data_IF_986505354298
#
_entry.id   IF_986505354298
#
_cell.length_a   1.000
_cell.length_b   1.000
_cell.length_c   1.000
_cell.angle_alpha   90.00
_cell.angle_beta   90.00
_cell.angle_gamma   90.00
#
_symmetry.space_group_name_H-M   'P 1'
#
loop_
_entity.id
_entity.type
_entity.pdbx_description
1 polymer ?
#
# COMPACT_ATOMS: atom_id res chain seq x y z
N UNK A 1 -14.02 5.18 73.34
CA UNK A 1 -13.64 3.99 72.55
C UNK A 1 -15.00 3.35 72.49
N UNK A 2 -15.36 2.78 71.41
CA UNK A 2 -15.93 2.38 71.59
C UNK A 2 -15.72 1.57 69.75
N UNK A 3 -15.48 0.36 69.58
CA UNK A 3 -15.27 -0.48 68.62
C UNK A 3 -16.19 -0.86 68.28
N UNK A 4 -17.05 -0.74 66.78
CA UNK A 4 -17.95 -1.27 66.16
C UNK A 4 -17.27 -2.98 66.36
N UNK A 5 -17.47 -3.85 66.91
CA UNK A 5 -17.56 -5.38 66.15
C UNK A 5 -18.49 -5.65 65.41
N UNK A 6 -17.89 -5.80 64.09
CA UNK A 6 -18.79 -6.63 62.85
C UNK A 6 -18.37 -8.29 63.34
N UNK A 7 -19.17 -9.00 64.06
CA UNK A 7 -19.97 -10.31 63.38
C UNK A 7 -19.56 -10.73 62.31
N UNK A 8 -19.15 -12.49 62.16
CA UNK A 8 -18.86 -12.72 60.73
C UNK A 8 -19.82 -13.61 60.63
N UNK A 9 -20.43 -13.16 59.59
CA UNK A 9 -21.74 -13.82 58.58
C UNK A 9 -21.05 -15.32 58.30
N UNK A 10 -21.62 -16.43 59.07
CA UNK A 10 -21.44 -17.75 58.22
C UNK A 10 -21.98 -17.87 57.24
N UNK A 11 -21.46 -17.82 55.80
CA UNK A 11 -21.67 -18.78 54.74
C UNK A 11 -20.69 -18.08 53.46
N UNK A 12 -19.61 -18.13 53.25
CA UNK A 12 -18.70 -17.51 52.42
C UNK A 12 -18.05 -18.64 52.23
N UNK A 13 -18.65 -19.30 51.23
CA UNK A 13 -18.32 -20.64 50.47
C UNK A 13 -17.60 -19.89 49.25
N UNK A 14 -15.84 -19.31 49.62
CA UNK A 14 -15.43 -18.92 48.61
C UNK A 14 -15.32 -19.38 47.77
N UNK A 15 -16.09 -18.88 46.57
CA UNK A 15 -16.45 -19.34 44.72
C UNK A 15 -14.96 -19.60 44.08
N UNK A 16 -14.31 -20.62 44.17
CA UNK A 16 -12.83 -21.03 43.99
C UNK A 16 -12.70 -20.66 42.54
N UNK A 17 -12.66 -19.84 41.97
CA UNK A 17 -12.37 -19.78 40.07
C UNK A 17 -10.97 -19.98 40.10
N UNK A 18 -11.12 -21.12 38.91
CA UNK A 18 -9.91 -21.40 38.20
C UNK A 18 -8.92 -20.39 38.52
N UNK A 19 -8.87 -18.91 38.52
CA UNK A 19 -7.91 -17.81 38.71
C UNK A 19 -7.33 -18.02 39.98
N UNK A 20 -7.79 -18.05 40.73
CA UNK A 20 -7.90 -18.18 42.05
C UNK A 20 -6.96 -19.39 42.39
N UNK A 21 -7.39 -20.29 42.17
CA UNK A 21 -6.71 -21.69 42.54
C UNK A 21 -5.31 -21.74 41.69
N UNK A 22 -5.18 -21.02 40.39
CA UNK A 22 -3.59 -20.94 39.44
C UNK A 22 -2.75 -19.64 40.09
N UNK A 23 -3.33 -18.60 40.92
CA UNK A 23 -2.57 -18.02 41.52
C UNK A 23 -2.22 -17.96 42.77
N UNK A 24 -3.28 -19.45 43.68
CA UNK A 24 -2.64 -19.80 44.82
C UNK A 24 -1.21 -20.62 45.03
N UNK A 25 -1.66 -21.64 44.18
CA UNK A 25 -0.33 -22.11 43.73
C UNK A 25 1.00 -21.46 43.46
N UNK A 26 1.18 -20.29 42.89
CA UNK A 26 1.94 -19.22 42.69
C UNK A 26 2.46 -18.76 44.05
N UNK A 27 1.88 -18.72 44.86
CA UNK A 27 2.28 -17.84 46.51
C UNK A 27 3.64 -18.40 46.68
N UNK A 28 4.60 -17.73 47.25
CA UNK A 28 6.16 -17.69 46.84
C UNK A 28 7.08 -18.06 45.91
N UNK A 29 6.57 -18.70 44.85
CA UNK A 29 7.30 -18.61 43.20
C UNK A 29 7.16 -16.99 42.65
N UNK A 30 8.52 -16.32 41.94
CA UNK A 30 8.49 -15.22 41.37
C UNK A 30 7.85 -15.59 40.20
N UNK A 31 7.00 -14.26 39.40
CA UNK A 31 6.16 -14.50 38.39
C UNK A 31 7.29 -14.59 37.14
N UNK A 32 6.95 -15.78 36.53
CA UNK A 32 7.48 -16.20 35.27
C UNK A 32 7.58 -15.35 34.29
N UNK A 33 8.00 -14.37 33.83
CA UNK A 33 6.82 -13.06 32.71
C UNK A 33 7.45 -13.15 31.90
N UNK A 34 8.71 -14.46 31.29
CA UNK A 34 8.41 -14.76 29.87
C UNK A 34 8.85 -16.50 30.07
N UNK A 35 8.51 -17.04 29.16
CA UNK A 35 9.45 -18.23 28.68
C UNK A 35 10.67 -18.43 28.16
N UNK A 36 10.75 -17.34 26.54
CA UNK A 36 11.76 -17.13 26.49
C UNK A 36 12.65 -16.30 26.31
N UNK A 37 14.05 -16.02 26.50
CA UNK A 37 14.43 -14.48 26.30
C UNK A 37 15.18 -14.16 24.96
N UNK A 38 14.77 -13.76 24.16
CA UNK A 38 15.55 -12.79 22.88
C UNK A 38 17.34 -12.73 23.08
N UNK A 39 18.28 -13.05 22.57
CA UNK A 39 19.69 -13.64 22.65
C UNK A 39 19.80 -12.46 22.09
N UNK A 40 20.45 -11.30 22.62
CA UNK A 40 21.08 -10.53 21.88
C UNK A 40 23.10 -9.93 21.38
N UNK A 41 23.95 -11.16 22.03
CA UNK A 41 25.01 -11.34 22.22
C UNK A 41 25.04 -12.74 20.49
N UNK A 42 24.83 -12.27 19.53
CA UNK A 42 24.39 -13.13 18.30
C UNK A 42 25.81 -12.93 17.63
N UNK A 43 26.87 -14.10 17.31
CA UNK A 43 28.01 -13.82 16.68
C UNK A 43 27.95 -13.52 15.28
N UNK A 44 28.37 -12.25 14.95
CA UNK A 44 28.12 -11.28 13.95
C UNK A 44 29.56 -11.16 13.15
N UNK A 45 29.56 -11.75 11.82
CA UNK A 45 30.79 -11.80 10.58
C UNK A 45 31.09 -10.29 10.43
N UNK A 46 32.89 -10.08 11.07
CA UNK A 46 33.19 -8.97 10.82
C UNK A 46 33.39 -8.17 9.56
N UNK A 47 33.75 -6.80 9.34
CA UNK A 47 33.31 -6.22 8.23
C UNK A 47 32.20 -5.37 8.23
N UNK A 48 31.76 -5.00 7.25
CA UNK A 48 29.96 -4.57 6.94
C UNK A 48 29.21 -4.63 8.35
N UNK A 49 28.58 -5.97 7.31
CA UNK A 49 27.75 -6.64 9.21
C UNK A 49 28.08 -6.07 10.50
N UNK A 50 29.60 -6.12 10.82
CA UNK A 50 29.73 -5.68 12.31
C UNK A 50 29.52 -4.18 12.23
N UNK A 51 29.48 -3.56 11.71
CA UNK A 51 29.10 -1.95 11.45
C UNK A 51 27.89 -1.64 11.79
N UNK A 52 27.37 -2.60 10.97
CA UNK A 52 25.39 -2.79 11.02
C UNK A 52 25.25 -2.82 12.01
N UNK A 53 25.90 -3.98 12.85
CA UNK A 53 25.07 -4.18 13.91
C UNK A 53 25.07 -3.56 15.30
N UNK A 54 26.43 -2.88 15.33
CA UNK A 54 26.66 -1.71 16.06
C UNK A 54 25.49 -0.90 16.34
N UNK A 55 24.92 -0.08 14.94
CA UNK A 55 24.11 1.06 15.12
C UNK A 55 22.48 0.13 15.50
N UNK A 56 22.20 -1.05 14.82
CA UNK A 56 21.53 -2.03 15.76
C UNK A 56 21.14 -2.13 17.05
N UNK A 57 22.45 -2.60 17.63
CA UNK A 57 22.31 -2.77 19.14
C UNK A 57 21.81 -1.52 20.10
N UNK A 58 22.32 -0.47 19.56
CA UNK A 58 21.89 0.84 19.94
C UNK A 58 20.74 1.65 19.72
N UNK A 59 20.00 1.31 18.57
CA UNK A 59 18.60 1.43 18.27
C UNK A 59 17.51 1.28 19.05
N UNK A 60 17.25 3.00 19.17
CA UNK A 60 15.93 3.15 19.92
C UNK A 60 14.30 3.19 19.12
N UNK A 61 13.64 1.73 19.44
CA UNK A 61 12.50 1.51 18.37
C UNK A 61 11.54 2.29 19.41
N UNK A 62 11.93 3.16 20.30
CA UNK A 62 10.52 3.93 20.77
C UNK A 62 10.25 5.37 20.36
N UNK A 63 11.47 5.39 19.47
CA UNK A 63 11.62 7.36 18.27
C UNK A 63 11.52 6.81 16.91
N UNK A 64 11.46 5.11 16.61
CA UNK A 64 11.35 4.38 15.65
C UNK A 64 9.97 5.25 14.48
N UNK A 65 10.10 5.74 13.76
CA UNK A 65 8.96 6.88 12.68
C UNK A 65 7.93 5.46 12.26
N UNK A 66 8.25 4.71 11.63
CA UNK A 66 7.69 3.33 11.03
C UNK A 66 6.98 2.36 12.13
N UNK A 67 7.86 2.63 13.20
CA UNK A 67 6.94 1.74 14.32
C UNK A 67 6.08 2.36 14.83
N UNK A 68 6.12 3.98 15.38
CA UNK A 68 5.56 4.67 15.62
C UNK A 68 3.73 4.51 14.59
N UNK A 69 4.41 4.98 13.31
CA UNK A 69 3.52 4.84 12.58
C UNK A 69 2.36 3.53 12.03
N UNK A 70 3.21 2.38 12.25
CA UNK A 70 1.94 1.30 12.25
C UNK A 70 1.51 1.39 13.53
N UNK A 71 1.93 1.16 14.72
CA UNK A 71 1.26 1.13 15.76
C UNK A 71 -0.10 2.04 15.80
N UNK A 72 0.35 3.47 15.33
CA UNK A 72 -0.87 4.25 15.42
C UNK A 72 -2.31 3.12 14.16
N UNK A 73 -1.90 2.99 13.44
CA UNK A 73 -2.36 2.25 12.27
C UNK A 73 -3.02 0.97 13.04
N UNK A 74 -2.60 0.56 13.67
CA UNK A 74 -2.81 -1.44 14.54
C UNK A 74 -2.04 -2.25 13.40
N UNK A 75 -1.21 -3.46 13.98
CA UNK A 75 -1.46 -4.51 12.97
C UNK A 75 -2.03 -5.60 12.41
N UNK A 76 -2.12 -6.03 11.53
CA UNK A 76 -2.75 -6.98 11.01
C UNK A 76 -2.21 -8.18 11.42
N UNK A 77 -2.70 -9.32 11.96
CA UNK A 77 -2.05 -10.67 12.09
C UNK A 77 -1.91 -11.47 10.64
N UNK A 78 -1.13 -12.11 10.90
CA UNK A 78 -0.63 -12.64 9.50
C UNK A 78 -1.67 -13.56 8.85
N UNK A 79 -2.73 -13.99 10.01
CA UNK A 79 -3.83 -15.09 9.36
C UNK A 79 -5.14 -13.85 8.59
N UNK A 80 -4.68 -12.76 8.75
CA UNK A 80 -5.94 -11.62 8.65
C UNK A 80 -6.00 -11.07 7.50
N UNK A 81 -4.49 -11.10 6.87
CA UNK A 81 -3.68 -10.22 5.74
C UNK A 81 -4.78 -10.33 4.68
N UNK A 82 -5.55 -11.26 4.35
CA UNK A 82 -6.46 -11.65 3.08
C UNK A 82 -7.43 -11.60 3.36
N UNK A 83 -8.46 -11.07 4.80
CA UNK A 83 -9.67 -10.63 4.89
C UNK A 83 -9.69 -8.99 4.85
N UNK A 84 -10.91 -9.16 4.01
CA UNK A 84 -11.31 -7.61 3.66
C UNK A 84 -11.70 -7.07 4.83
N UNK A 85 -12.61 -7.95 5.73
CA UNK A 85 -13.53 -6.72 6.90
C UNK A 85 -12.22 -6.56 7.44
N UNK A 86 -10.98 -6.94 8.24
CA UNK A 86 -10.09 -6.95 9.32
C UNK A 86 -10.41 -5.52 9.67
N UNK A 87 -10.71 -4.93 10.71
CA UNK A 87 -10.67 -3.33 11.33
C UNK A 87 -9.33 -3.27 12.39
N UNK A 88 -8.36 -2.56 11.51
CA UNK A 88 -7.11 -2.93 12.52
C UNK A 88 -7.57 -1.90 13.86
N UNK A 89 -6.88 -2.42 14.90
CA UNK A 89 -7.09 -1.78 16.47
C UNK A 89 -5.86 -0.89 16.20
N UNK A 90 -6.09 0.57 16.81
CA UNK A 90 -4.67 1.05 17.25
C UNK A 90 -4.30 0.41 18.43
N UNK A 91 -2.57 0.87 18.59
CA UNK A 91 -2.03 0.20 19.43
C UNK A 91 -1.67 1.53 20.56
N UNK A 92 -0.90 0.96 21.66
CA UNK A 92 -0.18 1.87 22.27
C UNK A 92 1.15 1.98 21.51
N UNK A 93 1.20 3.63 21.16
CA UNK A 93 2.26 4.06 20.47
C UNK A 93 4.11 3.28 21.14
N UNK A 94 4.21 2.93 22.50
CA UNK A 94 5.21 2.92 23.19
C UNK A 94 5.34 1.43 22.95
N UNK A 95 6.17 0.58 22.11
CA UNK A 95 6.30 -0.67 22.30
C UNK A 95 6.69 -1.25 23.66
N UNK A 96 5.91 -2.36 23.91
CA UNK A 96 6.34 -3.20 25.27
C UNK A 96 8.06 -3.12 24.58
N UNK A 97 8.61 -3.73 25.96
CA UNK A 97 10.30 -4.31 26.17
C UNK A 97 10.42 -5.64 25.78
N UNK A 98 9.37 -6.66 25.47
CA UNK A 98 9.36 -7.86 24.95
C UNK A 98 9.50 -7.86 23.63
N UNK A 99 8.54 -7.04 22.90
CA UNK A 99 8.75 -6.35 21.30
C UNK A 99 9.72 -5.88 20.59
N UNK A 100 10.41 -5.02 21.83
CA UNK A 100 11.53 -4.16 21.62
C UNK A 100 12.72 -5.37 21.42
N UNK A 101 13.00 -6.25 22.21
CA UNK A 101 13.94 -7.08 22.52
C UNK A 101 13.97 -7.99 20.95
N UNK A 102 12.70 -9.03 20.93
CA UNK A 102 12.75 -9.61 19.90
C UNK A 102 13.24 -9.05 18.96
N UNK A 103 12.43 -7.69 18.43
CA UNK A 103 12.91 -7.15 17.33
C UNK A 103 14.25 -6.46 16.78
N UNK A 104 15.06 -6.31 18.32
CA UNK A 104 16.70 -6.27 18.49
C UNK A 104 17.15 -7.25 17.97
N UNK A 105 17.11 -8.59 18.58
CA UNK A 105 17.97 -9.65 18.39
C UNK A 105 17.51 -10.22 17.04
N UNK A 106 16.31 -10.24 16.26
CA UNK A 106 15.88 -10.69 15.34
C UNK A 106 16.68 -9.64 13.84
N UNK A 107 16.39 -8.34 13.85
CA UNK A 107 17.24 -7.31 13.41
C UNK A 107 18.93 -7.89 13.04
N UNK A 108 19.20 -8.42 14.33
CA UNK A 108 20.99 -8.52 14.78
C UNK A 108 20.54 -9.85 13.98
N UNK A 109 20.29 -11.08 14.01
CA UNK A 109 20.21 -12.54 13.53
C UNK A 109 20.10 -11.83 11.84
N UNK A 110 19.53 -11.43 11.48
CA UNK A 110 19.38 -11.04 9.99
C UNK A 110 20.31 -10.66 8.83
N UNK A 111 20.53 -9.23 9.81
CA UNK A 111 22.05 -8.39 9.72
C UNK A 111 23.19 -10.01 9.24
N UNK A 112 23.50 -10.34 10.60
CA UNK A 112 24.50 -11.50 10.81
C UNK A 112 25.05 -12.92 9.74
N UNK A 113 23.69 -12.90 9.41
CA UNK A 113 23.34 -14.18 7.75
C UNK A 113 22.93 -13.14 6.99
N UNK A 114 22.61 -12.25 6.47
CA UNK A 114 22.46 -11.28 5.43
C UNK A 114 23.64 -11.48 4.51
N UNK A 115 23.54 -11.23 3.44
CA UNK A 115 24.59 -11.36 2.16
C UNK A 115 24.98 -9.84 1.57
N UNK A 116 26.00 -9.14 1.73
CA UNK A 116 26.30 -8.04 1.50
C UNK A 116 27.22 -7.64 0.36
N UNK A 117 27.39 -9.09 -0.80
CA UNK A 117 28.04 -8.65 -1.94
C UNK A 117 26.53 -8.09 -3.09
N UNK A 118 27.69 -7.02 -3.68
CA UNK A 118 26.86 -6.63 -4.56
C UNK A 118 26.49 -7.52 -6.27
N UNK A 119 27.69 -8.09 -6.38
CA UNK A 119 27.59 -8.71 -7.80
C UNK A 119 26.57 -10.40 -7.54
N UNK A 120 26.04 -10.03 -6.66
CA UNK A 120 24.89 -11.70 -6.18
C UNK A 120 23.26 -10.84 -7.21
N UNK A 121 22.22 -11.57 -7.27
CA UNK A 121 21.02 -11.52 -8.04
C UNK A 121 20.51 -10.20 -6.91
N UNK A 122 20.35 -11.00 -5.90
CA UNK A 122 19.37 -10.25 -5.10
C UNK A 122 20.61 -9.45 -3.80
N UNK A 123 19.99 -8.61 -3.80
CA UNK A 123 21.39 -7.78 -2.47
C UNK A 123 20.66 -7.68 -0.92
N UNK A 124 21.28 -8.12 0.20
CA UNK A 124 20.66 -8.33 1.38
C UNK A 124 19.41 -9.55 1.67
N UNK A 125 20.04 -10.71 1.08
CA UNK A 125 19.27 -11.77 1.04
C UNK A 125 20.14 -12.47 2.40
N UNK A 126 18.64 -13.12 3.10
CA UNK A 126 19.65 -13.78 4.30
C UNK A 126 19.44 -15.44 4.09
N UNK A 127 21.02 -15.67 4.40
CA UNK A 127 21.81 -16.84 3.19
C UNK A 127 20.90 -18.65 4.21
N UNK A 128 20.13 -18.36 5.61
CA UNK A 128 20.10 -19.64 6.47
C UNK A 128 18.68 -19.11 6.62
N UNK A 129 17.64 -20.39 6.94
CA UNK A 129 16.62 -20.66 7.45
C UNK A 129 15.90 -20.19 7.82
N UNK A 130 14.32 -19.86 8.47
CA UNK A 130 13.94 -19.26 9.20
C UNK A 130 13.97 -19.71 10.43
N UNK A 131 14.38 -20.99 10.58
CA UNK A 131 14.44 -21.76 12.08
C UNK A 131 15.78 -21.92 12.79
N UNK A 132 16.50 -21.40 11.98
CA UNK A 132 18.30 -21.27 12.42
C UNK A 132 18.06 -19.73 12.86
N UNK A 133 17.14 -18.54 12.34
CA UNK A 133 17.12 -17.16 12.79
C UNK A 133 16.71 -17.52 14.23
N UNK A 134 15.77 -18.12 14.43
CA UNK A 134 14.90 -18.42 15.41
C UNK A 134 15.85 -18.51 16.77
N UNK A 135 16.62 -19.65 16.30
CA UNK A 135 17.63 -20.98 17.25
C UNK A 135 18.81 -19.45 17.81
N UNK A 136 19.58 -18.41 16.40
CA UNK A 136 20.52 -17.77 17.09
C UNK A 136 19.69 -16.57 17.67
N UNK A 137 18.32 -16.29 17.56
CA UNK A 137 17.55 -15.55 18.56
C UNK A 137 17.37 -16.05 20.20
N UNK A 138 17.44 -17.35 20.15
CA UNK A 138 16.62 -18.12 21.65
C UNK A 138 15.76 -18.24 21.68
N UNK A 139 14.70 -18.38 20.20
CA UNK A 139 13.70 -18.02 20.93
C UNK A 139 12.51 -19.28 20.34
N UNK A 140 13.69 -20.03 19.41
CA UNK A 140 13.16 -21.54 18.88
C UNK A 140 12.59 -22.39 20.34
N UNK A 141 11.49 -23.03 20.19
CA UNK A 141 11.09 -24.04 21.38
C UNK A 141 10.78 -24.91 20.52
N UNK A 142 11.39 -26.32 20.78
CA UNK A 142 10.94 -27.81 20.63
C UNK A 142 10.07 -28.52 21.70
N UNK A 143 8.97 -29.40 21.44
CA UNK A 143 8.60 -29.67 22.14
C UNK A 143 9.29 -31.17 22.23
N UNK A 144 8.56 -31.71 23.24
CA UNK A 144 9.03 -33.59 23.31
C UNK A 144 8.22 -34.61 21.98
N UNK A 145 7.40 -34.05 21.02
CA UNK A 145 6.88 -34.32 20.34
C UNK A 145 7.59 -33.96 18.79
N UNK A 146 8.70 -33.64 19.25
CA UNK A 146 9.30 -32.95 18.15
C UNK A 146 9.03 -31.87 17.30
N UNK A 147 7.76 -31.43 17.23
CA UNK A 147 7.20 -29.71 16.45
C UNK A 147 8.06 -28.71 17.11
N UNK A 148 8.77 -27.91 16.18
CA UNK A 148 9.33 -26.81 16.69
C UNK A 148 8.25 -25.27 16.88
N UNK A 149 8.58 -24.69 17.76
CA UNK A 149 7.45 -23.40 17.58
C UNK A 149 8.34 -22.16 17.56
N UNK A 150 8.28 -21.10 17.03
CA UNK A 150 9.24 -19.46 17.42
C UNK A 150 7.72 -18.27 16.81
N UNK A 151 6.94 -18.47 17.67
CA UNK A 151 6.18 -17.32 17.64
C UNK A 151 6.39 -15.96 17.83
N UNK A 152 7.32 -15.81 18.53
CA UNK A 152 8.01 -14.42 19.06
C UNK A 152 8.99 -13.88 18.08
N UNK A 153 9.71 -14.79 17.23
CA UNK A 153 10.14 -14.60 15.98
C UNK A 153 9.41 -14.48 14.48
N UNK A 154 8.06 -15.12 14.47
CA UNK A 154 6.83 -14.58 13.69
C UNK A 154 6.38 -13.46 14.01
N UNK A 155 6.36 -13.05 15.28
CA UNK A 155 5.30 -11.53 15.19
C UNK A 155 6.79 -10.90 15.12
N UNK A 156 7.36 -10.77 15.08
CA UNK A 156 8.60 -9.92 14.90
C UNK A 156 8.78 -9.98 13.62
N UNK A 157 8.97 -10.72 13.14
CA UNK A 157 9.22 -10.55 11.34
C UNK A 157 7.79 -10.29 10.76
N UNK A 158 6.38 -10.36 11.19
CA UNK A 158 5.63 -9.60 10.58
C UNK A 158 5.68 -8.52 11.04
N UNK A 159 5.78 -7.56 11.86
CA UNK A 159 5.96 -6.49 12.26
C UNK A 159 7.06 -5.72 10.96
N UNK A 160 8.23 -6.22 10.97
CA UNK A 160 8.90 -5.87 9.95
C UNK A 160 8.60 -5.37 8.64
N UNK A 161 7.92 -7.02 8.35
CA UNK A 161 7.37 -6.86 6.89
C UNK A 161 6.28 -5.56 6.57
N UNK A 162 5.11 -5.46 7.35
CA UNK A 162 4.27 -4.45 7.90
C UNK A 162 5.01 -3.07 7.94
N UNK A 163 6.27 -2.62 8.18
CA UNK A 163 6.98 -1.61 8.12
C UNK A 163 7.87 -1.14 6.47
N UNK A 164 7.70 -2.31 6.02
CA UNK A 164 8.39 -2.29 4.63
C UNK A 164 9.63 -2.82 4.94
N UNK A 165 10.49 -3.07 5.69
CA UNK A 165 11.55 -3.28 6.25
C UNK A 165 12.03 -4.47 5.70
N UNK A 166 11.39 -5.45 4.89
CA UNK A 166 12.01 -6.79 4.72
C UNK A 166 10.90 -7.28 3.65
N UNK A 167 11.71 -8.28 2.66
CA UNK A 167 10.75 -8.23 1.91
C UNK A 167 10.45 -10.24 2.33
N UNK A 168 9.83 -10.86 2.50
CA UNK A 168 9.53 -12.09 2.88
C UNK A 168 8.96 -13.19 1.99
N UNK A 169 9.67 -14.10 1.04
CA UNK A 169 8.78 -15.01 0.43
C UNK A 169 8.03 -15.59 1.80
N UNK A 170 6.84 -16.51 1.53
CA UNK A 170 6.57 -17.77 2.20
C UNK A 170 6.06 -19.07 1.29
N UNK A 171 6.68 -19.86 1.46
CA UNK A 171 5.54 -21.44 0.93
C UNK A 171 5.05 -22.08 1.55
N UNK A 172 4.61 -22.83 1.24
CA UNK A 172 3.50 -23.59 1.91
C UNK A 172 4.38 -25.11 2.60
N UNK A 173 4.55 -25.26 3.67
CA UNK A 173 5.07 -26.20 4.70
C UNK A 173 4.17 -27.40 4.49
N UNK A 174 4.72 -28.57 3.82
CA UNK A 174 4.14 -29.59 3.48
C UNK A 174 3.51 -30.63 4.97
N UNK A 175 4.44 -30.41 5.78
CA UNK A 175 4.33 -31.32 7.22
C UNK A 175 2.70 -30.18 7.81
N UNK A 176 3.02 -28.96 8.06
CA UNK A 176 2.33 -27.95 8.54
C UNK A 176 0.83 -27.61 8.25
N UNK A 177 0.75 -27.74 6.38
CA UNK A 177 0.24 -27.06 5.87
C UNK A 177 -0.19 -24.98 6.49
N UNK A 178 1.03 -24.89 6.68
CA UNK A 178 1.47 -23.19 7.40
C UNK A 178 1.95 -22.95 6.23
N UNK A 179 2.01 -21.08 5.85
CA UNK A 179 2.74 -20.64 5.25
C UNK A 179 4.34 -20.28 5.88
N UNK A 180 5.32 -20.90 5.75
CA UNK A 180 6.42 -20.57 6.44
C UNK A 180 7.15 -19.36 5.74
N UNK A 181 7.97 -18.63 6.29
CA UNK A 181 9.09 -17.65 5.67
C UNK A 181 10.02 -18.23 4.97
N UNK A 182 10.47 -18.52 3.71
CA UNK A 182 11.31 -19.29 2.72
C UNK A 182 12.39 -18.61 2.68
N UNK A 183 12.58 -17.63 2.54
CA UNK A 183 13.39 -16.47 1.53
C UNK A 183 13.44 -15.51 2.39
N UNK A 184 14.27 -14.52 2.97
CA UNK A 184 14.05 -13.30 3.09
C UNK A 184 14.92 -11.96 2.90
N UNK A 185 14.86 -11.34 2.66
CA UNK A 185 16.11 -9.88 2.22
C UNK A 185 15.39 -8.43 2.34
N UNK A 186 16.33 -8.01 3.18
CA UNK A 186 16.38 -6.58 4.01
C UNK A 186 16.10 -5.85 2.70
N UNK A 187 15.42 -4.56 3.02
CA UNK A 187 15.31 -3.25 2.25
C UNK A 187 16.27 -2.59 2.56
N UNK A 188 16.83 -1.71 1.80
CA UNK A 188 17.00 -0.40 2.50
C UNK A 188 17.01 0.35 3.38
N UNK A 189 15.59 0.34 3.00
CA UNK A 189 14.45 1.40 4.44
C UNK A 189 14.99 1.10 5.73
N UNK A 190 14.78 -0.76 5.88
CA UNK A 190 15.42 -1.16 7.00
C UNK A 190 16.58 -0.47 7.77
N UNK A 191 17.68 -0.43 7.16
CA UNK A 191 18.86 0.59 7.61
C UNK A 191 18.45 1.90 7.77
N UNK A 192 17.91 2.33 7.19
CA UNK A 192 17.71 4.06 6.96
C UNK A 192 16.93 4.17 7.95
N UNK A 193 15.83 3.73 8.28
CA UNK A 193 15.08 3.94 9.56
C UNK A 193 16.12 3.30 10.87
N UNK A 194 17.26 3.27 10.87
CA UNK A 194 17.73 2.94 12.08
C UNK A 194 18.73 4.07 11.70
N UNK A 195 18.79 4.97 11.18
CA UNK A 195 19.86 5.86 11.32
C UNK A 195 21.15 5.87 10.27
N UNK A 196 20.73 4.68 9.24
CA UNK A 196 21.94 4.81 8.54
C UNK A 196 21.52 5.16 7.00
N UNK A 197 22.34 6.36 6.52
CA UNK A 197 22.29 7.13 5.19
C UNK A 197 22.25 6.43 4.11
N UNK A 198 21.76 6.46 3.16
CA UNK A 198 21.48 5.69 1.94
C UNK A 198 22.72 5.47 1.18
N UNK A 199 23.67 6.53 1.16
CA UNK A 199 24.80 6.67 1.12
C UNK A 199 26.10 5.83 1.55
N UNK A 200 25.93 5.77 2.78
CA UNK A 200 26.88 5.03 3.76
C UNK A 200 26.40 3.30 3.56
N UNK A 201 24.73 3.05 3.20
CA UNK A 201 25.14 1.84 2.80
C UNK A 201 25.50 1.34 0.96
N UNK A 202 25.63 2.19 0.55
CA UNK A 202 26.24 2.21 -0.89
C UNK A 202 28.18 1.92 -0.20
N UNK A 203 28.12 2.76 0.40
CA UNK A 203 29.90 2.85 0.49
C UNK A 203 29.95 1.28 1.37
N UNK A 204 29.43 0.95 1.98
CA UNK A 204 29.47 -0.25 2.85
C UNK A 204 29.93 -1.70 2.21
N UNK A 205 28.93 -1.46 0.58
CA UNK A 205 28.44 -2.56 -0.19
C UNK A 205 29.53 -2.53 -1.07
N UNK A 206 30.58 -1.49 -1.19
CA UNK A 206 31.90 -0.93 -1.82
C UNK A 206 32.94 -1.61 -1.58
N UNK A 207 32.99 -1.25 -0.09
CA UNK A 207 33.94 -1.87 1.34
C UNK A 207 33.97 -3.08 1.25
N UNK A 208 33.11 -3.64 1.56
CA UNK A 208 32.61 -5.41 1.55
C UNK A 208 33.30 -6.38 0.21
N UNK A 209 33.18 -5.62 -1.02
CA UNK A 209 33.61 -5.88 -2.19
C UNK A 209 34.73 -5.93 -2.32
N UNK A 210 35.35 -4.61 -1.99
CA UNK A 210 36.94 -4.49 -1.84
C UNK A 210 37.94 -5.36 -0.92
N UNK A 211 36.88 -5.29 0.18
CA UNK A 211 37.32 -6.19 1.07
C UNK A 211 37.78 -7.88 0.86
N UNK A 212 36.79 -8.02 0.29
CA UNK A 212 36.35 -9.33 -0.30
C UNK A 212 37.13 -9.93 -1.52
N UNK A 213 37.71 -9.26 -2.48
CA UNK A 213 38.92 -8.86 -3.28
C UNK A 213 39.88 -9.23 -2.57
N UNK A 214 40.65 -8.01 -1.81
CA UNK A 214 41.71 -7.91 -1.04
C UNK A 214 42.37 -9.05 -0.27
N UNK A 215 41.31 -9.84 0.20
CA UNK A 215 41.11 -11.20 0.95
C UNK A 215 41.02 -12.36 0.39
N UNK A 216 41.13 -12.51 -1.05
CA UNK A 216 40.77 -13.42 -2.20
C UNK A 216 39.97 -14.33 -1.52
N UNK A 217 38.94 -13.69 -0.74
CA UNK A 217 37.20 -14.49 -0.77
C UNK A 217 36.29 -14.66 -1.63
N UNK A 218 36.39 -14.17 -2.36
CA UNK A 218 35.46 -13.80 -3.51
C UNK A 218 34.93 -15.15 -4.22
N UNK A 219 36.09 -16.36 -4.28
CA UNK A 219 35.12 -17.88 -4.65
C UNK A 219 34.60 -18.62 -3.67
N UNK A 220 35.11 -18.12 -2.09
CA UNK A 220 34.71 -18.67 -0.90
C UNK A 220 32.94 -18.46 -0.97
N UNK A 221 32.76 -17.07 -0.99
CA UNK A 221 31.77 -16.18 -1.22
C UNK A 221 30.56 -16.88 -2.37
N UNK A 222 31.24 -16.95 -3.15
CA UNK A 222 30.53 -17.26 -4.45
C UNK A 222 30.00 -18.95 -4.32
N UNK A 223 31.30 -19.62 -4.11
CA UNK A 223 30.54 -21.06 -3.25
C UNK A 223 29.48 -21.28 -2.31
N UNK A 224 29.48 -20.43 -1.53
CA UNK A 224 28.48 -20.22 -0.42
C UNK A 224 27.23 -19.87 -1.07
N UNK A 225 27.05 -19.28 -2.28
CA UNK A 225 26.16 -18.52 -2.76
C UNK A 225 25.32 -19.83 -3.60
N UNK A 226 26.20 -20.37 -4.16
CA UNK A 226 25.86 -21.32 -5.14
C UNK A 226 25.16 -22.42 -4.23
N UNK A 227 25.74 -22.72 -3.05
CA UNK A 227 25.51 -23.78 -2.49
C UNK A 227 23.73 -23.82 -1.80
N UNK A 228 23.88 -22.07 -1.51
CA UNK A 228 22.47 -21.54 -0.78
C UNK A 228 21.38 -21.68 -1.96
N UNK A 229 21.74 -21.63 -3.20
CA UNK A 229 21.00 -21.60 -4.16
C UNK A 229 20.40 -23.26 -4.21
N UNK A 230 21.75 -24.05 -4.66
CA UNK A 230 21.14 -25.30 -4.82
C UNK A 230 20.41 -25.94 -4.06
N UNK A 231 20.81 -25.08 -1.95
CA UNK A 231 19.95 -25.95 -1.54
C UNK A 231 18.11 -25.69 -1.65
N UNK A 232 18.12 -23.97 -1.95
CA UNK A 232 16.62 -24.01 -2.28
C UNK A 232 15.83 -24.36 -3.28
N UNK A 233 16.61 -24.89 -4.42
CA UNK A 233 16.23 -25.64 -5.81
C UNK A 233 15.81 -27.04 -4.66
N UNK A 234 16.89 -27.73 -4.74
CA UNK A 234 16.21 -29.23 -3.56
C UNK A 234 15.13 -29.08 -2.76
N UNK A 235 14.66 -27.84 -2.09
CA UNK A 235 13.45 -27.82 -1.40
C UNK A 235 11.99 -27.41 -2.14
N UNK A 236 12.44 -27.20 -3.59
CA UNK A 236 11.51 -27.09 -4.48
C UNK A 236 10.95 -25.41 -4.61
N UNK A 237 11.77 -24.57 -3.89
CA UNK A 237 11.63 -22.95 -3.89
C UNK A 237 12.44 -22.30 -4.68
N UNK A 238 11.06 -22.23 -6.08
CA UNK A 238 11.63 -21.35 -7.11
C UNK A 238 11.23 -20.01 -6.66
N UNK A 239 12.03 -18.92 -7.38
CA UNK A 239 12.05 -17.18 -7.58
C UNK A 239 11.32 -17.44 -8.63
N UNK A 240 12.19 -18.06 -9.93
CA UNK A 240 12.03 -17.56 -11.09
C UNK A 240 10.50 -17.59 -11.85
N UNK A 241 9.60 -18.30 -11.60
CA UNK A 241 8.22 -18.45 -11.11
C UNK A 241 7.35 -16.89 -11.09
N UNK A 242 8.23 -16.22 -10.65
CA UNK A 242 7.27 -15.13 -9.47
C UNK A 242 8.14 -13.43 -10.03
N UNK A 243 7.36 -13.39 -11.35
CA UNK A 243 8.09 -12.43 -12.12
C UNK A 243 8.01 -10.84 -11.18
N UNK A 244 6.56 -10.68 -10.34
CA UNK A 244 6.74 -9.80 -9.46
C UNK A 244 7.65 -9.21 -8.18
N UNK A 245 8.04 -10.38 -7.82
CA UNK A 245 8.91 -10.47 -6.94
C UNK A 245 10.19 -10.20 -7.45
N UNK A 246 10.80 -10.65 -8.00
CA UNK A 246 11.90 -10.64 -8.64
C UNK A 246 12.36 -9.35 -9.62
N UNK A 247 11.02 -8.56 -10.20
CA UNK A 247 11.02 -7.22 -9.98
C UNK A 247 10.82 -6.05 -9.11
N UNK A 248 10.93 -6.69 -7.72
CA UNK A 248 10.65 -5.31 -6.76
C UNK A 248 12.19 -5.93 -6.27
N UNK A 249 12.55 -7.05 -6.55
CA UNK A 249 14.40 -7.34 -5.59
C UNK A 249 15.37 -6.10 -6.72
N UNK A 250 14.94 -7.01 -7.87
CA UNK A 250 15.81 -5.61 -8.46
C UNK A 250 16.00 -4.64 -8.68
N UNK A 251 14.95 -3.95 -8.63
CA UNK A 251 14.47 -2.25 -8.08
C UNK A 251 15.18 -2.11 -7.07
N UNK A 252 15.16 -2.95 -5.77
CA UNK A 252 15.72 -3.09 -4.28
C UNK A 252 17.32 -2.58 -4.83
N UNK A 253 17.77 -3.46 -5.62
CA UNK A 253 19.09 -3.60 -6.33
C UNK A 253 20.02 -2.19 -6.41
N UNK A 254 18.98 -1.51 -7.82
CA UNK A 254 19.20 -1.00 -8.60
C UNK A 254 19.49 0.50 -7.34
N UNK A 255 18.23 0.98 -6.82
CA UNK A 255 18.07 1.97 -5.61
C UNK A 255 19.46 2.36 -4.75
N UNK A 256 19.85 1.05 -4.69
CA UNK A 256 21.33 1.46 -3.83
C UNK A 256 22.47 1.39 -4.54
N UNK A 257 22.64 0.21 -5.59
CA UNK A 257 23.68 0.44 -6.82
C UNK A 257 23.68 1.78 -7.57
N UNK A 258 22.70 2.06 -8.01
CA UNK A 258 22.99 3.04 -9.40
C UNK A 258 21.89 4.08 -8.86
N UNK A 259 22.29 4.89 -7.87
CA UNK A 259 21.10 6.39 -7.89
C UNK A 259 21.15 7.22 -9.11
N UNK A 260 22.48 7.23 -9.57
CA UNK A 260 22.28 8.23 -10.91
C UNK A 260 21.49 7.97 -11.99
N UNK A 261 20.84 6.65 -12.21
CA UNK A 261 20.19 6.37 -13.15
C UNK A 261 18.87 6.14 -12.63
N UNK A 262 18.32 6.11 -11.53
CA UNK A 262 17.19 6.60 -11.08
C UNK A 262 16.74 8.53 -11.20
N UNK A 263 17.80 9.15 -10.72
CA UNK A 263 17.76 10.46 -11.32
C UNK A 263 17.45 10.72 -12.57
N UNK A 264 18.12 10.49 -13.54
CA UNK A 264 18.19 10.12 -14.92
C UNK A 264 16.27 9.49 -15.42
N UNK A 265 15.91 8.61 -14.85
CA UNK A 265 14.81 8.48 -14.77
C UNK A 265 13.51 9.15 -14.55
N UNK A 266 13.88 9.54 -13.64
CA UNK A 266 12.72 10.75 -12.61
C UNK A 266 12.99 12.13 -13.98
N UNK A 267 13.87 12.60 -14.04
CA UNK A 267 13.94 13.23 -15.28
C UNK A 267 13.15 13.22 -16.19
N UNK A 268 13.38 11.82 -16.94
CA UNK A 268 12.61 11.32 -18.03
C UNK A 268 11.44 11.22 -18.18
N UNK A 269 11.04 11.01 -16.96
CA UNK A 269 9.18 10.85 -16.43
C UNK A 269 9.06 12.36 -16.72
N UNK A 270 9.71 13.15 -15.55
CA UNK A 270 9.08 15.14 -15.67
C UNK A 270 9.01 15.26 -17.49
N UNK A 271 10.35 14.99 -17.98
CA UNK A 271 10.55 15.47 -19.23
C UNK A 271 8.82 15.20 -20.46
N UNK A 272 9.09 13.83 -20.04
CA UNK A 272 7.79 12.83 -20.43
C UNK A 272 6.05 13.48 -20.07
N UNK A 273 5.81 13.61 -18.86
CA UNK A 273 4.86 14.62 -18.47
C UNK A 273 4.80 16.19 -19.19
N UNK A 274 5.73 16.51 -18.79
CA UNK A 274 6.05 18.12 -19.57
C UNK A 274 5.42 18.17 -20.48
N UNK A 275 5.99 16.88 -21.69
CA UNK A 275 5.37 16.89 -23.48
C UNK A 275 3.76 16.64 -23.25
N UNK A 276 3.44 15.73 -22.57
CA UNK A 276 2.42 15.37 -22.18
C UNK A 276 0.99 16.64 -21.98
N UNK A 277 1.65 17.53 -20.65
CA UNK A 277 1.01 18.33 -20.82
C UNK A 277 1.20 19.49 -21.56
N UNK A 278 1.93 19.98 -22.71
CA UNK A 278 2.20 20.61 -24.07
C UNK A 278 1.29 20.21 -24.59
N UNK A 279 0.84 18.67 -24.88
CA UNK A 279 -0.01 18.21 -25.95
C UNK A 279 -1.57 18.44 -25.82
N UNK A 280 -1.70 18.44 -24.07
CA UNK A 280 -3.07 18.21 -23.97
C UNK A 280 -3.54 20.04 -23.83
N UNK A 281 -2.39 21.14 -23.61
CA UNK A 281 -2.53 22.83 -24.21
C UNK A 281 -2.77 22.61 -25.90
N UNK A 282 -1.44 22.42 -26.47
CA UNK A 282 -2.27 22.05 -27.97
C UNK A 282 -3.23 21.78 -28.39
N UNK A 283 -3.71 20.53 -27.94
CA UNK A 283 -5.18 20.05 -27.90
C UNK A 283 -6.36 20.83 -27.92
N UNK A 284 -6.10 20.93 -26.48
CA UNK A 284 -7.25 22.01 -26.18
C UNK A 284 -7.58 23.00 -26.68
N UNK A 285 -5.98 24.33 -27.37
CA UNK A 285 -6.33 25.39 -28.09
C UNK A 285 -6.92 25.10 -29.41
N UNK A 286 -6.50 23.56 -29.82
CA UNK A 286 -6.62 23.09 -31.10
C UNK A 286 -8.27 23.23 -31.49
N UNK A 287 -8.92 22.55 -30.59
CA UNK A 287 -10.38 22.19 -30.04
C UNK A 287 -11.34 23.45 -30.23
N UNK A 288 -10.59 24.36 -29.22
CA UNK A 288 -11.57 25.12 -28.91
C UNK A 288 -11.32 26.71 -30.06
N UNK A 289 -10.25 26.58 -30.79
CA UNK A 289 -10.15 27.17 -32.17
C UNK A 289 -11.04 26.71 -33.25
N UNK A 290 -11.54 25.05 -33.39
CA UNK A 290 -12.24 24.53 -34.14
C UNK A 290 -14.00 24.66 -34.04
N UNK A 291 -13.91 24.88 -32.73
CA UNK A 291 -15.17 25.19 -31.70
C UNK A 291 -15.48 26.29 -31.94
N UNK A 292 -14.97 27.48 -32.19
CA UNK A 292 -15.07 29.05 -32.90
C UNK A 292 -15.20 29.15 -33.92
N UNK A 293 -14.54 28.02 -34.85
CA UNK A 293 -14.81 28.23 -36.37
C UNK A 293 -16.20 27.80 -36.72
N UNK A 294 -16.89 27.00 -35.94
CA UNK A 294 -17.55 25.90 -36.19
C UNK A 294 -19.37 26.90 -35.80
N UNK A 295 -19.00 27.75 -34.54
CA UNK A 295 -19.51 28.70 -34.24
C UNK A 295 -19.57 29.58 -34.81
N UNK A 296 -18.70 30.10 -35.43
CA UNK A 296 -18.47 31.45 -36.45
C UNK A 296 -19.12 30.92 -37.84
N UNK A 297 -19.29 29.78 -38.45
CA UNK A 297 -19.96 29.02 -39.80
C UNK A 297 -21.60 29.13 -38.79
N UNK A 298 -21.73 28.42 -37.88
CA UNK A 298 -23.39 28.23 -37.73
C UNK A 298 -24.15 29.85 -37.78
N UNK A 299 -23.27 30.92 -36.98
CA UNK A 299 -24.14 32.15 -36.67
C UNK A 299 -23.96 32.81 -38.18
N UNK A 300 -22.98 32.61 -39.22
CA UNK A 300 -23.34 32.93 -40.52
C UNK A 300 -24.59 32.20 -41.26
N UNK A 301 -24.37 30.72 -40.92
CA UNK A 301 -25.47 30.51 -41.63
C UNK A 301 -26.89 30.36 -40.97
N UNK A 302 -27.37 31.15 -39.98
CA UNK A 302 -28.20 32.10 -39.39
C UNK A 302 -28.94 33.10 -39.42
N UNK A 303 -27.64 34.12 -39.79
CA UNK A 303 -27.61 35.40 -40.64
C UNK A 303 -28.33 35.64 -41.71
N UNK A 304 -28.35 34.52 -42.94
CA UNK A 304 -28.88 34.47 -43.74
C UNK A 304 -30.08 34.43 -44.17
N UNK A 305 -30.68 33.68 -43.01
CA UNK A 305 -31.96 32.81 -43.43
C UNK A 305 -33.24 34.15 -42.70
N UNK A 306 -33.65 35.26 -43.61
CA UNK A 306 -34.75 35.78 -43.45
C UNK A 306 -35.59 35.26 -43.81
N UNK A 307 -36.12 34.70 -43.43
CA UNK A 307 -37.39 33.35 -43.82
C UNK A 307 -38.30 34.16 -44.40
N UNK A 308 -38.61 33.30 -46.01
CA UNK A 308 -39.96 33.54 -47.14
C UNK A 308 -41.02 34.06 -46.76
N UNK A 309 -41.46 33.35 -45.30
CA UNK A 309 -42.69 33.55 -44.81
C UNK A 309 -42.83 34.16 -43.41
N UNK A 310 -43.05 35.84 -43.44
CA UNK A 310 -43.27 36.67 -42.43
C UNK A 310 -44.13 36.25 -41.14
N UNK A 311 -45.40 35.68 -42.18
CA UNK A 311 -47.09 35.73 -41.10
C UNK A 311 -46.74 34.14 -40.33
N UNK A 312 -45.60 33.09 -41.12
CA UNK A 312 -45.66 31.79 -40.22
C UNK A 312 -44.50 31.95 -38.89
N UNK A 313 -43.89 33.30 -39.44
CA UNK A 313 -43.11 33.25 -38.15
C UNK A 313 -43.30 34.00 -37.07
N UNK A 314 -44.08 35.11 -36.88
CA UNK A 314 -45.29 35.60 -36.05
C UNK A 314 -46.55 34.53 -35.41
N UNK A 315 -46.73 34.00 -36.35
CA UNK A 315 -47.86 32.74 -35.72
C UNK A 315 -46.77 31.55 -34.36
N UNK A 316 -45.78 31.34 -35.50
CA UNK A 316 -44.74 30.51 -34.45
C UNK A 316 -44.69 31.41 -33.11
N UNK A 317 -44.15 32.64 -33.17
CA UNK A 317 -44.15 33.10 -31.91
C UNK A 317 -45.61 33.32 -30.85
N UNK A 318 -46.55 33.73 -32.28
CA UNK A 318 -47.67 34.16 -31.03
C UNK A 318 -48.49 32.65 -30.45
N UNK A 319 -48.53 31.48 -31.19
CA UNK A 319 -48.38 29.91 -30.85
C UNK A 319 -47.71 29.89 -29.37
N UNK A 320 -46.52 30.34 -29.40
CA UNK A 320 -45.63 30.22 -27.89
C UNK A 320 -46.18 31.11 -26.57
N UNK A 321 -46.86 32.07 -27.30
CA UNK A 321 -47.54 33.00 -25.74
C UNK A 321 -48.91 32.59 -25.67
N UNK A 322 -49.41 31.51 -26.51
CA UNK A 322 -51.06 31.44 -26.27
C UNK A 322 -51.15 29.86 -25.96
N UNK A 323 -52.22 29.55 -25.50
CA UNK A 323 -52.47 27.89 -25.19
C UNK A 323 -52.65 27.20 -25.99
N UNK A 324 -52.06 26.53 -26.15
CA UNK A 324 -52.11 24.98 -27.30
C UNK A 324 -53.60 24.74 -27.49
N UNK A 325 -55.08 24.74 -26.90
CA UNK A 325 -56.14 24.74 -26.70
C UNK A 325 -56.81 26.20 -27.41
N UNK A 326 -56.36 27.00 -27.29
CA UNK A 326 -56.44 28.31 -28.03
C UNK A 326 -56.34 28.45 -29.44
N UNK A 327 -54.97 28.13 -29.24
CA UNK A 327 -54.17 27.93 -30.89
C UNK A 327 -55.10 27.24 -32.02
N UNK A 328 -55.42 25.94 -31.44
CA UNK A 328 -55.95 24.94 -32.27
C UNK A 328 -57.30 25.30 -32.74
N UNK A 329 -58.41 26.09 -31.51
CA UNK A 329 -59.62 26.48 -32.13
C UNK A 329 -59.26 27.41 -32.83
N UNK A 330 -58.68 28.70 -32.59
CA UNK A 330 -58.18 29.62 -34.11
C UNK A 330 -58.03 28.94 -35.26
N UNK A 331 -57.27 27.87 -35.52
CA UNK A 331 -56.75 27.57 -36.57
C UNK A 331 -58.48 26.45 -37.12
N UNK A 332 -58.62 25.81 -36.15
CA UNK A 332 -60.18 25.33 -36.69
C UNK A 332 -61.75 26.74 -37.39
N UNK A 333 -61.31 27.53 -36.44
CA UNK A 333 -62.44 28.45 -36.95
C UNK A 333 -61.94 29.43 -38.41
N UNK A 334 -60.54 29.90 -38.62
CA UNK A 334 -60.23 29.93 -40.05
C UNK A 334 -60.38 29.25 -40.80
N UNK A 335 -60.51 27.66 -40.75
CA UNK A 335 -60.54 26.63 -41.20
C UNK A 335 -62.33 26.41 -41.90
N UNK A 336 -63.29 26.52 -40.92
CA UNK A 336 -64.20 26.93 -41.20
C UNK A 336 -64.98 27.81 -41.70
N UNK A 337 -64.43 28.85 -41.74
CA UNK A 337 -64.83 30.28 -42.52
C UNK A 337 -64.00 30.86 -44.13
N UNK A 338 -62.62 30.08 -44.31
CA UNK A 338 -62.36 29.72 -45.58
C UNK A 338 -61.84 28.51 -45.90
N UNK A 339 -62.78 27.63 -46.32
CA UNK A 339 -62.67 25.95 -46.84
C UNK A 339 -61.43 25.45 -48.01
N UNK A 340 -61.34 26.74 -48.55
CA UNK A 340 -60.77 27.38 -49.73
C UNK A 340 -59.19 27.37 -49.97
N UNK A 341 -58.69 27.81 -48.51
CA UNK A 341 -57.17 27.91 -48.33
C UNK A 341 -56.70 26.99 -47.95
N UNK A 342 -55.68 26.90 -48.10
CA UNK A 342 -54.84 25.44 -48.18
C UNK A 342 -54.11 25.74 -46.72
N UNK A 343 -54.60 24.43 -45.91
CA UNK A 343 -53.59 24.53 -44.16
C UNK A 343 -52.37 24.84 -44.84
N UNK A 344 -51.34 26.01 -43.64
CA UNK A 344 -50.04 25.91 -44.03
C UNK A 344 -49.60 26.86 -45.10
N UNK A 345 -50.38 27.85 -45.72
CA UNK A 345 -50.22 28.75 -46.66
C UNK A 345 -50.00 30.23 -45.70
N UNK A 346 -49.20 30.86 -46.23
CA UNK A 346 -48.73 32.42 -45.83
C UNK A 346 -50.37 33.24 -45.82
N UNK A 347 -51.39 32.72 -46.52
CA UNK A 347 -52.24 33.57 -46.26
C UNK A 347 -53.43 33.15 -45.29
N UNK A 348 -53.45 31.67 -44.72
CA UNK A 348 -53.77 31.52 -43.37
C UNK A 348 -53.24 31.40 -42.16
N UNK A 349 -51.99 32.16 -42.24
CA UNK A 349 -51.21 32.72 -40.82
C UNK A 349 -51.78 33.90 -41.04
N UNK A 350 -51.62 34.65 -41.82
CA UNK A 350 -52.31 35.85 -41.82
C UNK A 350 -53.72 36.26 -41.30
N UNK A 351 -54.30 35.15 -41.94
CA UNK A 351 -55.92 35.92 -41.62
C UNK A 351 -56.48 35.16 -40.37
N UNK A 352 -55.12 34.40 -39.37
CA UNK A 352 -55.45 33.54 -38.21
C UNK A 352 -54.88 34.90 -37.31
N UNK A 353 -54.09 35.13 -37.58
CA UNK A 353 -53.18 36.30 -36.99
C UNK A 353 -53.94 37.42 -37.14
N UNK A 354 -54.91 38.15 -37.89
CA UNK A 354 -55.62 39.65 -37.99
C UNK A 354 -57.41 38.92 -37.10
N UNK A 355 -57.50 37.55 -37.10
CA UNK A 355 -58.84 37.32 -36.29
C UNK A 355 -58.73 37.22 -34.82
N UNK A 356 -56.81 36.92 -34.53
CA UNK A 356 -56.79 37.41 -32.95
C UNK A 356 -56.11 37.96 -32.53
N UNK A 357 -56.12 39.01 -33.15
CA UNK A 357 -55.53 40.47 -33.10
C UNK A 357 -54.47 40.64 -32.89
N UNK A 358 -53.44 40.27 -33.35
CA UNK A 358 -51.64 40.09 -33.51
C UNK A 358 -51.30 40.70 -34.68
N UNK A 359 -52.35 40.92 -35.43
CA UNK A 359 -51.84 41.58 -36.36
C UNK A 359 -52.72 42.80 -36.68
N UNK A 360 -52.51 44.12 -36.84
CA UNK A 360 -53.54 44.98 -37.17
C UNK A 360 -53.47 45.22 -38.16
N UNK A 361 -54.02 45.21 -39.16
CA UNK A 361 -54.47 46.05 -40.68
C UNK A 361 -54.60 47.24 -40.77
#
# INVERSE_FOLDING_TARGET
>A
MYKVQHTPSASDNLVRTRRGESNALRKGQSKIHRRNTPNQDIPVPRGTPARLSRTLKVHNWWLDRDLIALRQQGYVPYSERNNTHFTRKPMRVRARSESREAMTSLALALVAHADFFPSHDYLFEVMVPFEFIAKAMGVLHQYENGRKAYDTALHALSVFEQMKHLVVHRDKDSDTGQNKPVRIWLTPDFFISKGIPHQEIRQSLIDFQNWAIKSGQLENLDKKYQRHLLRMERMGIDIQNKHGLRKLLKNIKRSVVAPDLQEQKEKAINDIKDQIDVLDKQGAENLEAELEKTQQAVSRLRGKKKSTRPYWDLFVQWERTTTTVASYLARTKVKAQHPHITENSEQFYRLLLEQEGVVVT
#
